data_IF_729490155984
#
_entry.id   IF_729490155984
#
_cell.length_a   1.000
_cell.length_b   1.000
_cell.length_c   1.000
_cell.angle_alpha   90.00
_cell.angle_beta   90.00
_cell.angle_gamma   90.00
#
_symmetry.space_group_name_H-M   'P 1'
#
loop_
_entity.id
_entity.type
_entity.pdbx_description
1 polymer ?
#
# COMPACT_ATOMS: atom_id res chain seq x y z
N UNK A 1 -30.00 -38.13 -46.80
CA UNK A 1 -29.53 -36.90 -45.41
C UNK A 1 -28.53 -37.38 -45.33
N UNK A 2 -27.55 -35.93 -45.52
CA UNK A 2 -26.28 -36.12 -45.24
C UNK A 2 -26.19 -35.89 -43.72
N UNK A 3 -25.78 -37.08 -42.86
CA UNK A 3 -25.49 -36.84 -41.41
C UNK A 3 -24.31 -36.42 -41.16
N UNK A 4 -24.23 -34.92 -41.10
CA UNK A 4 -23.28 -34.29 -40.04
C UNK A 4 -22.31 -35.00 -39.33
N UNK A 5 -21.08 -34.78 -39.32
CA UNK A 5 -19.92 -35.95 -38.54
C UNK A 5 -20.18 -34.97 -37.02
N UNK A 6 -20.47 -36.27 -36.55
CA UNK A 6 -20.28 -35.56 -34.67
C UNK A 6 -19.35 -34.98 -33.74
N UNK A 7 -18.35 -35.81 -34.83
CA UNK A 7 -17.28 -35.57 -33.59
C UNK A 7 -16.53 -33.81 -34.35
N UNK A 8 -16.36 -33.72 -35.22
CA UNK A 8 -16.18 -32.78 -36.46
C UNK A 8 -17.13 -31.57 -35.37
N UNK A 9 -18.35 -31.75 -35.42
CA UNK A 9 -19.45 -30.77 -34.72
C UNK A 9 -18.80 -30.34 -33.24
N UNK A 10 -18.82 -31.41 -32.36
CA UNK A 10 -18.50 -31.36 -30.92
C UNK A 10 -16.80 -30.39 -30.68
N UNK A 11 -15.55 -31.18 -32.18
CA UNK A 11 -14.36 -30.78 -31.78
C UNK A 11 -14.25 -28.65 -32.08
N UNK A 12 -15.26 -28.60 -32.85
CA UNK A 12 -15.79 -27.29 -33.36
C UNK A 12 -16.36 -26.56 -32.69
N UNK A 13 -17.62 -26.58 -31.53
CA UNK A 13 -17.72 -25.97 -30.80
C UNK A 13 -16.89 -26.02 -29.40
N UNK A 14 -16.35 -27.13 -29.33
CA UNK A 14 -15.16 -27.19 -27.93
C UNK A 14 -14.39 -25.92 -28.66
N UNK A 15 -13.34 -25.86 -29.25
CA UNK A 15 -12.41 -24.71 -30.04
C UNK A 15 -12.95 -23.74 -30.20
N UNK A 16 -14.64 -23.05 -30.57
CA UNK A 16 -15.20 -21.89 -30.57
C UNK A 16 -15.36 -21.68 -29.44
N UNK A 17 -15.88 -22.13 -28.02
CA UNK A 17 -15.96 -21.91 -27.11
C UNK A 17 -14.69 -21.80 -26.15
N UNK A 18 -13.67 -22.54 -26.47
CA UNK A 18 -11.91 -21.90 -26.00
C UNK A 18 -11.35 -20.79 -26.54
N UNK A 19 -11.65 -20.66 -27.68
CA UNK A 19 -11.13 -19.23 -28.32
C UNK A 19 -12.36 -17.86 -27.74
N UNK A 20 -13.20 -18.08 -27.16
CA UNK A 20 -14.18 -16.98 -26.64
C UNK A 20 -13.79 -16.98 -25.19
N UNK A 21 -13.25 -17.96 -24.15
CA UNK A 21 -12.98 -17.83 -22.96
C UNK A 21 -11.70 -17.28 -23.12
N UNK A 22 -10.72 -17.24 -23.87
CA UNK A 22 -9.19 -16.40 -23.72
C UNK A 22 -9.38 -15.37 -24.41
N UNK A 23 -10.09 -15.49 -25.64
CA UNK A 23 -10.69 -13.48 -25.60
C UNK A 23 -11.01 -13.00 -24.41
N UNK A 24 -12.12 -13.63 -23.56
CA UNK A 24 -12.88 -12.93 -22.44
C UNK A 24 -11.66 -12.42 -21.93
N UNK A 25 -10.78 -13.20 -21.24
CA UNK A 25 -9.74 -13.70 -20.38
C UNK A 25 -8.46 -12.48 -20.58
N UNK A 26 -8.35 -12.30 -22.13
CA UNK A 26 -7.35 -11.13 -22.50
C UNK A 26 -8.08 -10.18 -22.55
N UNK A 27 -9.48 -9.49 -22.59
CA UNK A 27 -9.66 -8.14 -22.57
C UNK A 27 -9.84 -8.08 -21.28
N UNK A 28 -10.25 -8.69 -20.40
CA UNK A 28 -9.94 -8.81 -18.67
C UNK A 28 -8.41 -8.04 -18.27
N UNK A 29 -7.77 -8.93 -18.79
CA UNK A 29 -6.46 -8.51 -18.44
C UNK A 29 -5.56 -7.49 -18.75
N UNK A 30 -6.43 -7.06 -20.38
CA UNK A 30 -6.05 -5.70 -21.10
C UNK A 30 -6.94 -4.26 -20.05
N UNK A 31 -7.68 -4.86 -19.78
CA UNK A 31 -8.70 -3.47 -18.79
C UNK A 31 -7.71 -3.55 -17.49
N UNK A 32 -7.56 -4.68 -17.11
CA UNK A 32 -6.70 -3.83 -15.76
C UNK A 32 -5.11 -3.27 -16.07
N UNK A 33 -4.60 -3.90 -17.26
CA UNK A 33 -3.65 -2.82 -17.80
C UNK A 33 -3.74 -1.59 -17.53
N UNK A 34 -4.76 -1.31 -18.40
CA UNK A 34 -5.00 0.29 -19.27
C UNK A 34 -5.35 0.90 -17.83
N UNK A 35 -6.24 0.30 -17.01
CA UNK A 35 -6.56 0.88 -16.02
C UNK A 35 -5.49 1.21 -14.99
N UNK A 36 -4.27 0.43 -14.86
CA UNK A 36 -3.04 1.05 -14.18
C UNK A 36 -2.44 1.62 -14.79
N UNK A 37 -2.19 1.98 -16.62
CA UNK A 37 -1.68 3.04 -17.34
C UNK A 37 -2.32 4.17 -17.17
N UNK A 38 -3.52 4.64 -17.07
CA UNK A 38 -4.24 5.30 -16.51
C UNK A 38 -4.31 6.08 -14.88
N UNK A 39 -4.17 5.33 -13.79
CA UNK A 39 -3.37 5.96 -12.91
C UNK A 39 -1.74 6.42 -12.84
N UNK A 40 -1.05 5.58 -13.80
CA UNK A 40 0.17 6.20 -13.89
C UNK A 40 0.29 7.85 -14.51
N UNK A 41 -0.33 8.08 -15.67
CA UNK A 41 -1.04 9.14 -16.38
C UNK A 41 -1.17 10.35 -15.72
N UNK A 42 -2.66 10.01 -14.91
CA UNK A 42 -2.80 10.72 -14.11
C UNK A 42 -2.45 11.35 -12.47
N UNK A 43 -1.48 10.75 -12.55
CA UNK A 43 -0.76 10.99 -11.03
C UNK A 43 0.47 10.79 -11.75
N UNK A 44 1.19 10.20 -12.29
CA UNK A 44 3.06 10.15 -12.19
C UNK A 44 3.56 9.75 -11.36
N UNK A 45 4.68 10.04 -10.85
CA UNK A 45 5.65 9.48 -9.73
C UNK A 45 4.45 9.44 -8.19
N UNK A 46 3.60 10.04 -8.10
CA UNK A 46 2.98 10.02 -6.79
C UNK A 46 2.29 8.31 -6.52
N UNK A 47 2.32 7.47 -7.89
CA UNK A 47 1.99 6.09 -7.32
C UNK A 47 2.99 5.55 -6.65
N UNK A 48 4.14 5.56 -7.24
CA UNK A 48 5.62 5.12 -6.78
C UNK A 48 5.26 5.56 -5.42
N UNK A 49 5.41 6.73 -5.06
CA UNK A 49 5.66 7.14 -3.55
C UNK A 49 4.74 6.25 -2.65
N UNK A 50 3.07 5.92 -2.95
CA UNK A 50 2.33 5.83 -2.02
C UNK A 50 2.53 4.28 -1.96
N UNK A 51 3.01 3.35 -2.65
CA UNK A 51 3.10 2.10 -2.59
C UNK A 51 4.38 1.49 -2.05
N UNK A 52 4.05 0.85 -0.56
CA UNK A 52 5.55 0.60 -0.11
C UNK A 52 6.61 -0.44 -1.10
N UNK A 53 7.72 -0.46 -1.17
CA UNK A 53 8.69 -0.56 -2.68
C UNK A 53 9.05 -2.43 -3.24
N UNK A 54 8.21 -3.05 -2.39
CA UNK A 54 7.72 -4.62 -3.08
C UNK A 54 6.94 -4.50 -3.81
N UNK A 55 5.74 -3.57 -3.77
CA UNK A 55 4.34 -3.05 -4.16
C UNK A 55 4.49 -2.19 -5.39
N UNK A 56 5.78 -1.47 -5.81
CA UNK A 56 6.11 -1.26 -6.48
C UNK A 56 6.31 -2.14 -7.86
N UNK A 57 7.09 -2.90 -8.11
CA UNK A 57 7.12 -3.96 -8.77
C UNK A 57 6.26 -4.36 -8.98
N UNK A 58 5.23 -4.76 -7.60
CA UNK A 58 3.44 -5.24 -8.71
C UNK A 58 3.08 -4.70 -9.47
N UNK A 59 2.74 -3.38 -9.20
CA UNK A 59 2.40 -2.49 -10.00
C UNK A 59 3.18 -2.50 -11.52
N UNK A 60 4.48 -2.18 -11.54
CA UNK A 60 5.16 -2.13 -12.60
C UNK A 60 4.89 -3.62 -14.06
N UNK A 61 4.71 -4.63 -13.23
CA UNK A 61 4.06 -6.15 -13.71
C UNK A 61 2.50 -5.94 -13.99
N UNK A 62 1.42 -5.28 -13.63
CA UNK A 62 0.41 -5.04 -13.94
C UNK A 62 0.58 -4.47 -15.55
N UNK A 63 1.29 -2.93 -15.48
CA UNK A 63 1.33 -2.56 -16.71
C UNK A 63 2.43 -2.71 -17.70
N UNK A 64 2.93 -3.49 -17.66
CA UNK A 64 4.04 -4.62 -18.61
C UNK A 64 2.89 -4.48 -19.77
N UNK A 65 3.82 -4.94 -21.14
CA UNK A 65 3.11 -5.43 -22.23
C UNK A 65 2.21 -6.09 -21.97
N UNK A 66 2.86 -7.25 -21.51
CA UNK A 66 2.25 -8.26 -20.99
C UNK A 66 1.60 -8.73 -19.28
N UNK A 67 0.77 -8.42 -18.77
CA UNK A 67 0.15 -8.48 -17.32
C UNK A 67 0.75 -9.65 -16.44
N UNK A 68 1.36 -9.46 -15.07
CA UNK A 68 2.48 -10.65 -14.63
C UNK A 68 1.87 -10.46 -12.91
N UNK A 69 1.72 -11.84 -12.28
CA UNK A 69 1.45 -11.49 -11.11
C UNK A 69 2.64 -12.10 -10.53
N UNK A 70 2.52 -11.36 -9.33
CA UNK A 70 4.02 -12.12 -8.15
C UNK A 70 3.51 -13.61 -7.75
N UNK A 71 4.56 -14.52 -7.61
CA UNK A 71 4.14 -15.85 -6.90
C UNK A 71 5.27 -15.72 -6.28
N UNK A 72 4.62 -15.41 -4.75
CA UNK A 72 5.80 -16.10 -3.49
C UNK A 72 6.24 -17.82 -4.10
N UNK A 73 7.99 -17.95 -4.17
CA UNK A 73 8.41 -19.37 -3.77
C UNK A 73 9.07 -19.65 -2.63
N UNK A 74 8.59 -21.05 -2.11
CA UNK A 74 9.08 -21.49 -1.38
C UNK A 74 10.46 -22.07 -1.23
N UNK A 75 11.70 -21.97 -1.22
CA UNK A 75 13.04 -22.12 -1.34
C UNK A 75 13.47 -21.99 0.42
N UNK A 76 12.79 -23.86 0.47
CA UNK A 76 13.11 -23.85 2.40
C UNK A 76 12.01 -23.82 3.02
N UNK A 77 12.44 -23.94 4.31
CA UNK A 77 11.55 -23.40 5.46
C UNK A 77 11.26 -22.15 6.03
N UNK A 78 12.01 -21.29 4.98
CA UNK A 78 11.53 -19.97 5.06
C UNK A 78 11.11 -19.14 4.49
N UNK A 79 9.92 -18.88 4.42
CA UNK A 79 9.14 -17.60 2.84
C UNK A 79 9.42 -16.35 3.18
N UNK A 80 10.84 -16.37 2.53
CA UNK A 80 11.04 -14.79 2.66
C UNK A 80 10.40 -14.02 1.52
N UNK A 81 10.11 -13.05 1.71
CA UNK A 81 9.49 -12.14 1.07
C UNK A 81 10.27 -11.71 -0.42
N UNK A 82 11.40 -11.70 -0.16
CA UNK A 82 12.27 -11.74 -1.32
C UNK A 82 12.16 -12.72 -2.98
N UNK A 83 11.75 -13.78 -2.59
CA UNK A 83 11.26 -15.02 -3.87
C UNK A 83 9.94 -14.93 -4.50
N UNK A 84 9.67 -13.91 -5.07
CA UNK A 84 8.45 -13.34 -6.30
C UNK A 84 8.84 -13.83 -7.32
N UNK A 85 8.63 -14.96 -7.70
CA UNK A 85 8.09 -15.45 -9.57
C UNK A 85 7.49 -14.11 -10.19
N UNK A 86 7.65 -13.95 -11.25
CA UNK A 86 6.51 -13.28 -12.21
C UNK A 86 6.46 -14.30 -13.28
N UNK A 87 5.13 -14.75 -13.03
CA UNK A 87 4.19 -15.41 -13.82
C UNK A 87 3.03 -14.59 -14.81
N UNK A 88 2.68 -15.37 -15.83
CA UNK A 88 1.46 -15.29 -16.18
C UNK A 88 0.21 -15.39 -15.27
N UNK A 89 -0.93 -14.56 -15.77
CA UNK A 89 -2.25 -15.21 -14.69
C UNK A 89 -2.96 -16.42 -15.54
N UNK A 90 -3.37 -17.28 -14.41
CA UNK A 90 -4.04 -18.81 -15.20
C UNK A 90 -5.13 -19.20 -14.73
N UNK A 91 -5.52 -17.77 -13.92
CA UNK A 91 -7.04 -18.50 -13.70
C UNK A 91 -7.59 -16.88 -13.27
N UNK A 92 -9.03 -17.11 -13.25
CA UNK A 92 -9.77 -15.84 -13.20
C UNK A 92 -9.31 -15.07 -11.27
N UNK A 93 -9.00 -15.94 -10.63
CA UNK A 93 -7.98 -15.39 -8.99
C UNK A 93 -7.53 -14.54 -9.54
N UNK A 94 -6.49 -15.08 -10.34
CA UNK A 94 -5.40 -13.89 -10.82
C UNK A 94 -5.88 -12.61 -10.74
N UNK A 95 -6.95 -12.48 -11.93
CA UNK A 95 -7.13 -11.32 -12.26
C UNK A 95 -7.76 -10.61 -11.70
N UNK A 96 -8.75 -11.18 -9.95
CA UNK A 96 -9.26 -10.86 -8.89
C UNK A 96 -8.30 -10.15 -8.07
N UNK A 97 -7.05 -10.56 -7.89
CA UNK A 97 -5.88 -10.31 -7.19
C UNK A 97 -5.35 -8.76 -7.58
N UNK A 98 -5.33 -9.04 -8.95
CA UNK A 98 -4.74 -7.84 -9.47
C UNK A 98 -5.58 -6.50 -9.53
N UNK A 99 -7.37 -6.95 -9.75
CA UNK A 99 -7.93 -5.77 -9.74
C UNK A 99 -8.13 -5.48 -8.05
N UNK A 100 -7.75 -5.85 -7.34
CA UNK A 100 -7.90 -5.60 -5.82
C UNK A 100 -6.96 -4.91 -5.32
N UNK A 101 -5.78 -5.11 -5.74
CA UNK A 101 -4.74 -4.42 -5.49
C UNK A 101 -4.92 -2.97 -6.42
N UNK A 102 -4.95 -3.06 -7.64
CA UNK A 102 -5.19 -1.57 -8.20
C UNK A 102 -6.18 -0.92 -7.72
N UNK A 103 -7.27 -1.25 -6.87
CA UNK A 103 -8.13 -0.72 -6.30
C UNK A 103 -7.20 -0.02 -4.66
N UNK A 104 -6.97 -0.85 -4.36
CA UNK A 104 -6.28 -0.76 -3.16
C UNK A 104 -5.50 0.78 -3.63
N UNK A 105 -4.55 0.52 -4.37
CA UNK A 105 -3.96 0.93 -5.04
C UNK A 105 -4.59 2.99 -5.63
N UNK A 106 -5.22 2.62 -6.41
CA UNK A 106 -6.26 3.92 -5.80
C UNK A 106 -6.81 4.59 -4.92
N UNK A 107 -7.57 3.98 -3.83
CA UNK A 107 -7.33 4.29 -2.89
C UNK A 107 -6.30 5.19 -2.08
N UNK A 108 -5.19 4.40 -1.89
CA UNK A 108 -3.71 5.08 -1.75
C UNK A 108 -3.39 6.58 -2.21
N UNK A 109 -3.38 6.56 -3.42
CA UNK A 109 -3.46 7.72 -4.08
C UNK A 109 -4.42 8.90 -3.72
N UNK A 110 -5.71 8.68 -3.74
CA UNK A 110 -6.88 9.18 -3.66
C UNK A 110 -6.74 9.80 -1.91
N UNK A 111 -6.36 9.06 -1.19
CA UNK A 111 -5.68 9.16 0.28
C UNK A 111 -4.84 10.56 -0.15
N UNK A 112 -3.59 10.08 -0.07
CA UNK A 112 -2.35 10.73 -0.52
C UNK A 112 -3.24 12.12 -1.25
N UNK A 113 -3.79 12.23 -1.88
CA UNK A 113 -4.36 13.88 -2.85
C UNK A 113 -5.05 14.34 -1.95
N UNK A 114 -6.18 13.66 -1.50
CA UNK A 114 -7.27 14.45 -0.66
C UNK A 114 -7.45 14.42 0.89
N UNK A 115 -6.67 12.92 1.37
CA UNK A 115 -6.52 13.03 2.72
C UNK A 115 -5.66 13.90 3.62
N UNK A 116 -4.45 13.76 2.75
CA UNK A 116 -3.28 14.55 3.14
C UNK A 116 -2.90 15.83 2.31
N UNK A 117 -3.62 15.79 1.46
CA UNK A 117 -2.87 17.35 0.58
C UNK A 117 -1.53 16.93 -0.50
N UNK A 118 -1.56 15.80 -0.56
CA UNK A 118 0.17 15.84 -1.34
C UNK A 118 -0.34 15.32 -2.90
N UNK A 119 0.92 16.01 -3.41
CA UNK A 119 0.69 15.77 -4.74
C UNK A 119 2.54 15.75 -5.47
N UNK A 120 2.49 14.86 -6.20
CA UNK A 120 3.98 14.84 -7.17
C UNK A 120 5.08 15.72 -6.52
N UNK A 121 5.29 17.15 -6.48
CA UNK A 121 5.74 18.01 -6.22
C UNK A 121 5.92 18.10 -4.58
N UNK A 122 5.03 18.04 -3.81
CA UNK A 122 4.87 18.00 -2.72
C UNK A 122 5.36 17.24 -1.99
N UNK A 123 5.54 15.46 -2.44
CA UNK A 123 5.84 14.56 -2.39
C UNK A 123 7.70 14.70 -2.68
N UNK A 124 7.85 14.91 -3.34
CA UNK A 124 9.53 15.58 -3.73
C UNK A 124 10.19 16.72 -2.92
N UNK A 125 9.79 17.73 -2.44
CA UNK A 125 9.75 18.65 -1.34
C UNK A 125 9.80 18.15 -0.21
N UNK A 126 8.88 17.11 0.16
CA UNK A 126 9.14 16.42 1.03
C UNK A 126 10.41 15.36 1.66
N UNK A 127 11.22 14.62 0.23
CA UNK A 127 12.33 14.23 0.12
C UNK A 127 13.39 14.96 0.64
N UNK A 128 13.22 16.58 -0.13
CA UNK A 128 14.58 17.22 0.22
C UNK A 128 14.66 18.34 1.62
N UNK A 129 13.09 17.76 1.93
CA UNK A 129 13.75 18.16 4.08
C UNK A 129 13.67 17.08 4.72
N UNK A 130 14.11 15.58 4.58
CA UNK A 130 13.74 14.68 4.94
C UNK A 130 15.71 14.07 5.11
N UNK A 131 15.87 14.03 6.40
CA UNK A 131 17.08 13.81 7.01
C UNK A 131 16.79 11.99 7.19
N UNK A 132 15.30 11.27 7.53
CA UNK A 132 15.04 9.89 7.49
C UNK A 132 13.79 9.54 6.82
N UNK A 133 13.48 8.90 6.20
CA UNK A 133 14.31 7.62 5.67
C UNK A 133 15.31 7.77 4.50
N UNK A 134 16.69 7.36 4.26
CA UNK A 134 17.27 7.77 3.61
C UNK A 134 17.05 7.57 2.54
N UNK A 135 16.52 6.39 2.15
CA UNK A 135 16.38 5.97 0.65
C UNK A 135 14.52 6.46 0.33
N UNK A 136 14.65 7.30 -0.49
CA UNK A 136 13.31 7.49 -0.78
C UNK A 136 11.67 6.33 -1.52
N UNK A 137 12.67 5.15 -1.29
CA UNK A 137 11.85 3.73 -1.52
C UNK A 137 11.44 3.45 0.25
N UNK A 138 12.03 3.84 0.66
CA UNK A 138 11.61 3.84 1.96
C UNK A 138 9.94 4.47 2.66
N UNK A 139 9.54 6.09 1.65
CA UNK A 139 8.79 6.69 1.20
C UNK A 139 7.26 5.57 0.73
N UNK A 140 6.86 5.70 1.66
CA UNK A 140 5.26 4.63 1.11
C UNK A 140 4.09 5.50 1.77
N UNK A 141 2.33 5.07 1.91
CA UNK A 141 1.72 5.09 2.61
C UNK A 141 1.29 4.44 3.55
N UNK A 142 2.76 3.49 4.34
CA UNK A 142 2.21 3.46 6.10
C UNK A 142 2.62 4.81 6.52
N UNK A 143 4.35 5.17 6.18
CA UNK A 143 4.84 5.89 6.99
C UNK A 143 4.78 7.80 6.50
N UNK A 144 3.38 7.66 5.38
CA UNK A 144 3.08 9.09 5.00
C UNK A 144 1.67 8.91 6.17
N UNK A 145 1.03 8.39 6.51
CA UNK A 145 0.18 7.86 7.36
C UNK A 145 0.19 8.51 8.90
N UNK A 146 1.33 6.98 9.55
CA UNK A 146 1.97 7.67 10.45
C UNK A 146 2.75 8.47 10.61
N UNK A 147 3.28 9.51 9.94
CA UNK A 147 3.97 10.62 9.99
C UNK A 147 2.24 11.85 10.46
N UNK A 148 1.74 11.62 9.06
CA UNK A 148 -0.29 12.51 9.49
C UNK A 148 -0.85 12.07 11.14
N UNK A 149 -0.43 10.83 11.56
CA UNK A 149 -0.87 10.37 12.69
C UNK A 149 -0.32 11.41 13.68
N UNK A 150 0.84 11.36 13.50
CA UNK A 150 1.84 11.86 14.43
C UNK A 150 1.67 13.74 14.56
N UNK A 151 1.79 14.48 13.24
CA UNK A 151 1.38 15.83 12.94
C UNK A 151 0.00 16.27 13.51
N UNK A 152 -1.30 15.12 13.66
CA UNK A 152 -2.60 15.03 13.75
C UNK A 152 -2.36 14.97 15.97
N UNK A 153 -1.75 14.19 16.55
CA UNK A 153 -1.49 14.47 17.58
C UNK A 153 -1.11 15.39 18.35
N UNK A 154 0.27 15.94 17.48
CA UNK A 154 0.98 16.86 18.19
C UNK A 154 0.51 18.13 17.93
N UNK A 155 0.42 18.63 16.58
CA UNK A 155 -0.55 20.00 16.26
C UNK A 155 -1.66 20.04 15.74
N UNK A 156 -2.46 18.99 15.86
CA UNK A 156 -4.22 18.78 15.70
C UNK A 156 -4.22 19.19 14.24
N UNK A 157 -3.17 19.06 12.97
CA UNK A 157 -3.67 19.39 11.78
C UNK A 157 -3.02 18.05 11.05
N UNK A 158 -3.78 17.52 9.83
CA UNK A 158 -3.37 16.51 8.72
C UNK A 158 -2.74 16.65 7.92
N UNK A 159 -1.23 16.06 8.16
CA UNK A 159 -0.15 16.71 7.06
C UNK A 159 0.88 15.86 7.24
N UNK A 160 1.65 15.54 6.20
CA UNK A 160 2.91 14.64 6.55
C UNK A 160 4.27 15.54 6.49
N UNK A 161 4.13 16.21 6.95
CA UNK A 161 5.67 17.44 7.17
C UNK A 161 6.57 16.60 7.71
N UNK A 162 7.92 16.41 8.01
CA UNK A 162 8.97 16.05 8.41
C UNK A 162 8.64 16.41 9.61
N UNK A 163 8.95 15.26 10.72
CA UNK A 163 9.16 16.10 12.22
C UNK A 163 10.40 16.21 12.49
N UNK A 164 10.71 17.24 13.21
CA UNK A 164 12.19 17.21 14.02
C UNK A 164 12.37 16.16 14.98
N UNK A 165 13.55 15.72 15.81
CA UNK A 165 13.93 14.66 16.53
C UNK A 165 13.08 14.78 17.56
N UNK A 166 12.96 15.73 18.56
CA UNK A 166 12.35 16.08 19.40
C UNK A 166 11.03 15.95 19.58
N UNK A 167 10.28 16.14 18.69
CA UNK A 167 8.36 16.37 18.36
C UNK A 167 8.36 14.81 18.10
N UNK A 168 9.20 14.05 17.02
CA UNK A 168 8.91 12.70 16.81
C UNK A 168 8.95 11.85 18.25
N UNK A 169 10.13 12.19 19.08
CA UNK A 169 9.98 11.35 20.44
C UNK A 169 8.80 11.99 21.69
N UNK A 170 8.28 12.90 21.24
CA UNK A 170 7.29 13.43 22.38
C UNK A 170 6.01 12.83 21.77
N UNK A 171 5.99 12.78 20.13
CA UNK A 171 4.65 11.85 19.58
C UNK A 171 4.78 10.36 20.07
N UNK A 172 6.01 9.83 19.82
CA UNK A 172 6.23 8.27 20.35
C UNK A 172 5.64 8.02 21.88
N UNK A 173 6.15 9.24 22.94
CA UNK A 173 5.91 9.50 24.21
C UNK A 173 4.55 9.35 24.52
N UNK A 174 3.38 9.80 23.38
CA UNK A 174 2.10 10.43 23.70
C UNK A 174 1.26 8.91 23.16
N UNK A 175 1.80 8.68 22.02
CA UNK A 175 0.74 7.87 21.32
C UNK A 175 0.73 6.38 21.76
N UNK A 176 2.02 6.09 22.69
CA UNK A 176 2.25 4.41 23.34
C UNK A 176 1.73 4.96 24.53
N UNK A 177 1.37 3.49 24.87
CA UNK A 177 0.41 3.48 26.45
C UNK A 177 1.44 2.74 27.59
N UNK A 178 1.46 3.46 28.80
CA UNK A 178 2.25 3.05 29.51
C UNK A 178 2.64 1.65 29.78
N UNK A 179 3.37 1.07 29.44
CA UNK A 179 3.66 -0.57 29.70
C UNK A 179 3.54 -0.24 31.51
N UNK A 180 3.27 -1.46 31.60
CA UNK A 180 2.73 -1.90 32.99
C UNK A 180 4.50 -2.80 33.61
N UNK A 181 5.26 -3.68 32.93
CA UNK A 181 6.45 -4.16 33.03
C UNK A 181 7.06 -3.25 32.08
N UNK A 182 8.22 -3.25 32.51
CA UNK A 182 9.32 -2.77 32.40
C UNK A 182 10.02 -3.08 30.81
N UNK A 183 9.77 -4.35 30.67
CA UNK A 183 10.13 -5.16 29.39
C UNK A 183 9.46 -5.59 28.49
N UNK A 184 7.93 -4.93 28.82
CA UNK A 184 6.73 -5.53 27.56
C UNK A 184 7.21 -4.03 26.53
N UNK A 185 6.50 -4.78 25.18
CA UNK A 185 6.79 -3.78 24.21
C UNK A 185 5.67 -2.96 24.28
N UNK A 186 6.02 -1.54 23.95
CA UNK A 186 4.98 -0.46 24.23
C UNK A 186 3.81 -0.66 22.91
N UNK A 187 2.66 -0.17 23.34
CA UNK A 187 0.91 -0.81 22.38
C UNK A 187 1.04 0.27 22.26
N UNK A 188 0.13 1.01 20.87
CA UNK A 188 -0.20 2.24 20.41
C UNK A 188 -1.54 2.33 21.02
N UNK A 189 -2.14 3.58 21.62
CA UNK A 189 -3.16 4.06 22.48
C UNK A 189 -4.77 4.07 20.69
N UNK A 190 -5.03 3.18 21.69
CA UNK A 190 -6.17 2.99 19.94
C UNK A 190 -7.44 4.33 20.46
N UNK A 191 -7.17 5.15 20.91
CA UNK A 191 -8.15 6.03 21.60
C UNK A 191 -7.57 7.35 20.43
N UNK A 192 -6.20 7.36 20.49
CA UNK A 192 -5.38 8.27 19.16
C UNK A 192 -5.56 8.20 17.98
N UNK A 193 -5.62 6.46 17.59
CA UNK A 193 -5.89 6.29 16.37
C UNK A 193 -7.21 6.13 15.75
N UNK A 194 -8.06 6.05 16.85
CA UNK A 194 -9.80 6.43 16.47
C UNK A 194 -9.67 8.04 16.18
N UNK A 195 -9.28 8.74 17.03
CA UNK A 195 -9.43 10.29 16.59
C UNK A 195 -8.90 10.53 15.49
N UNK A 196 -7.80 10.11 14.99
CA UNK A 196 -7.31 10.30 14.39
C UNK A 196 -8.18 9.22 12.61
N UNK A 197 -8.40 8.28 12.97
CA UNK A 197 -9.62 8.15 12.42
C UNK A 197 -10.67 8.95 12.30
N UNK A 198 -11.29 9.46 12.63
CA UNK A 198 -12.23 9.75 12.77
C UNK A 198 -12.12 11.63 12.14
N UNK A 199 -10.65 11.72 12.20
CA UNK A 199 -10.49 13.23 11.40
C UNK A 199 -10.22 12.86 10.15
N UNK A 200 -9.95 11.42 9.61
CA UNK A 200 -9.72 11.75 7.96
C UNK A 200 -11.20 11.42 7.57
N UNK A 201 -11.56 10.59 8.09
CA UNK A 201 -13.11 10.64 7.50
C UNK A 201 -14.19 11.90 7.92
N UNK A 202 -13.40 12.92 8.66
CA UNK A 202 -14.15 14.32 8.46
C UNK A 202 -13.12 15.49 6.91
N UNK A 203 -12.56 14.15 6.12
CA UNK A 203 -12.25 15.17 5.24
C UNK A 203 -13.14 15.03 3.86
N UNK A 204 -12.61 16.41 3.01
CA UNK A 204 -13.42 16.19 1.42
C UNK A 204 -13.32 15.36 0.54
N UNK A 205 -13.06 13.65 1.20
CA UNK A 205 -13.20 12.81 0.34
C UNK A 205 -14.37 12.30 0.42
N UNK A 206 -14.45 11.61 -0.82
CA UNK A 206 -15.90 10.77 -0.95
C UNK A 206 -16.10 9.45 -0.64
N UNK A 207 -15.83 9.34 0.30
CA UNK A 207 -15.35 8.01 1.28
C UNK A 207 -17.03 6.81 0.79
N UNK A 208 -16.15 5.68 0.15
CA UNK A 208 -17.19 4.92 0.13
C UNK A 208 -17.14 3.66 0.85
N UNK A 209 -17.68 2.64 1.35
CA UNK A 209 -17.92 1.73 2.12
C UNK A 209 -16.17 0.78 2.21
N UNK A 210 -15.94 0.71 0.57
CA UNK A 210 -14.95 0.13 0.48
C UNK A 210 -13.41 1.13 0.70
N UNK A 211 -13.46 2.15 0.80
CA UNK A 211 -12.17 3.18 1.35
C UNK A 211 -12.66 3.07 2.51
N UNK A 212 -13.63 2.95 3.46
CA UNK A 212 -13.42 2.76 4.78
C UNK A 212 -13.00 1.22 5.54
N UNK A 213 -13.39 0.08 4.75
CA UNK A 213 -12.46 -0.97 4.90
C UNK A 213 -11.37 -0.66 4.83
N UNK A 214 -10.74 0.30 3.31
CA UNK A 214 -9.03 0.13 3.15
C UNK A 214 -8.50 1.06 3.94
N UNK A 215 -8.96 1.74 4.50
CA UNK A 215 -8.69 2.96 5.54
C UNK A 215 -8.31 2.09 7.14
N UNK A 216 -9.63 1.18 7.55
CA UNK A 216 -9.09 0.69 8.93
C UNK A 216 -7.55 -0.31 8.38
N UNK A 217 -7.58 -0.96 7.87
CA UNK A 217 -6.55 -2.27 7.28
C UNK A 217 -5.17 -1.28 7.47
N UNK A 218 -5.28 0.18 6.52
CA UNK A 218 -4.04 0.66 6.62
C UNK A 218 -4.07 1.28 8.01
N UNK A 219 -4.54 2.05 8.80
CA UNK A 219 -4.50 2.27 10.22
C UNK A 219 -3.67 1.28 11.16
N UNK A 220 -4.21 -0.07 10.66
CA UNK A 220 -3.63 -1.42 11.24
C UNK A 220 -2.14 -1.82 10.84
N UNK A 221 -1.74 -1.41 9.76
CA UNK A 221 -0.86 -1.68 8.92
C UNK A 221 0.23 -0.65 9.73
N UNK A 222 -0.32 0.73 9.80
CA UNK A 222 0.53 1.45 10.26
C UNK A 222 0.70 1.55 11.96
N UNK A 223 -0.34 0.88 12.93
CA UNK A 223 0.27 0.41 13.74
C UNK A 223 0.87 -0.66 14.25
N UNK A 224 1.05 -1.83 13.58
CA UNK A 224 2.18 -2.71 13.35
C UNK A 224 3.08 -1.84 13.27
N UNK A 225 3.65 -1.24 11.87
CA UNK A 225 4.65 -0.58 11.81
C UNK A 225 5.26 0.04 13.37
N UNK A 226 4.80 0.80 13.56
CA UNK A 226 5.12 1.86 14.52
C UNK A 226 5.40 0.74 15.53
N UNK A 227 5.11 -0.13 16.05
CA UNK A 227 4.83 -1.42 17.11
C UNK A 227 6.31 -2.02 16.82
N UNK A 228 6.70 -2.41 15.72
CA UNK A 228 8.10 -2.78 15.24
C UNK A 228 8.60 -1.87 15.44
N UNK A 229 8.49 -1.05 14.79
CA UNK A 229 9.77 -0.10 15.00
C UNK A 229 10.13 0.43 16.15
N UNK A 230 9.00 0.97 17.10
CA UNK A 230 9.54 1.93 17.84
C UNK A 230 8.77 1.06 19.45
N UNK A 231 8.61 -0.16 19.34
CA UNK A 231 7.68 -0.59 20.51
C UNK A 231 8.70 -1.13 21.48
N UNK A 232 9.94 -1.48 21.31
CA UNK A 232 10.98 -2.32 22.02
C UNK A 232 11.86 -0.93 22.47
N UNK A 233 11.80 0.31 21.98
CA UNK A 233 12.71 1.68 22.01
C UNK A 233 12.61 1.74 23.76
N UNK A 234 13.57 2.13 24.35
CA UNK A 234 13.60 3.19 25.42
C UNK A 234 13.60 4.38 25.70
N UNK A 235 12.56 4.69 25.44
CA UNK A 235 12.06 6.63 24.63
C UNK A 235 12.58 7.35 26.08
N UNK A 236 13.35 7.03 27.00
CA UNK A 236 14.25 8.05 27.79
C UNK A 236 15.57 8.56 27.05
N UNK A 237 16.08 7.37 26.24
CA UNK A 237 17.48 7.42 25.97
C UNK A 237 17.59 8.56 24.03
N UNK A 238 18.89 8.34 23.89
CA UNK A 238 18.79 9.02 22.81
C UNK A 238 18.49 7.44 21.55
N UNK A 239 17.33 7.98 20.62
CA UNK A 239 17.01 7.00 19.44
C UNK A 239 17.99 6.72 18.15
N UNK A 240 18.00 6.06 18.10
CA UNK A 240 19.30 5.65 16.69
C UNK A 240 18.25 5.91 15.40
N UNK A 241 18.07 6.67 14.76
CA UNK A 241 17.17 7.46 13.66
C UNK A 241 17.37 6.08 12.60
N UNK A 242 17.91 6.13 11.73
CA UNK A 242 18.24 5.47 10.84
C UNK A 242 18.40 3.95 10.82
N UNK A 243 17.75 3.27 11.82
CA UNK A 243 17.22 1.95 11.70
C UNK A 243 15.59 1.73 11.65
N UNK A 244 15.52 2.88 12.11
CA UNK A 244 13.69 3.23 12.09
C UNK A 244 13.38 4.08 10.62
N UNK A 245 12.39 2.80 10.30
CA UNK A 245 11.98 3.90 9.13
C UNK A 245 9.96 3.71 9.26
N UNK A 246 9.66 4.18 10.19
CA UNK A 246 8.28 4.22 10.45
C UNK A 246 7.93 6.15 10.56
N UNK A 247 8.92 6.55 10.48
CA UNK A 247 8.56 8.32 10.89
C UNK A 247 8.86 9.02 9.28
N UNK A 248 8.62 9.86 9.05
CA UNK A 248 9.56 11.27 8.25
C UNK A 248 10.41 12.07 9.06
N UNK A 249 11.34 12.31 9.03
CA UNK A 249 11.90 13.63 10.27
C UNK A 249 12.86 14.10 9.31
N UNK A 250 13.22 15.38 9.96
CA UNK A 250 13.85 16.86 9.53
C UNK A 250 15.20 16.59 10.49
#
# INVERSE_FOLDING_TARGET
MRGGDIQKGETLLTKTYMQSLFQVGYAALMRLKWEGEKLLKENGRLVEYVLPSGLVDHFAAIVDRFPKIGVLVQEGDEIAETNVQWAHPRALEDLALMEDFLIKTRFYVRLAKQGFNLDEKRIEKLKDQCTHPASVDDINIIVLTTTALAQSTLFGHLACDPLPEVAAKTFLQTVFVHNIHADDPHTVDEDKVAAFRDTLLGTSMAWSDEDRASLEQLLKDAVANLEHHFGRLNLKEKIDWKFTRGLLLQ
#
